data_IF_827708606118
#
_entry.id   IF_827708606118
#
_cell.length_a   1.000
_cell.length_b   1.000
_cell.length_c   1.000
_cell.angle_alpha   90.00
_cell.angle_beta   90.00
_cell.angle_gamma   90.00
#
_symmetry.space_group_name_H-M   'P 1'
#
loop_
_entity.id
_entity.type
_entity.pdbx_description
1 polymer ?
#
# COMPACT_ATOMS: atom_id res chain seq x y z
N UNK A 1 -3.97 -3.44 21.85
CA UNK A 1 -3.06 -3.15 21.05
C UNK A 1 -1.24 -4.02 21.71
N UNK A 2 -0.01 -4.08 20.93
CA UNK A 2 0.65 -4.46 22.05
C UNK A 2 1.41 -3.54 21.91
N UNK A 3 2.49 -2.84 23.12
CA UNK A 3 3.05 -1.46 23.23
C UNK A 3 3.91 -1.60 22.84
N UNK A 4 4.46 -2.57 22.17
CA UNK A 4 5.81 -2.72 20.96
C UNK A 4 5.25 -1.68 19.85
N UNK A 5 3.74 -2.31 19.44
CA UNK A 5 4.14 -1.74 18.38
C UNK A 5 2.96 -0.43 18.20
N UNK A 6 2.61 0.22 19.41
CA UNK A 6 1.96 1.46 19.66
C UNK A 6 3.71 2.38 19.84
N UNK A 7 4.87 1.83 20.31
CA UNK A 7 6.30 2.41 20.16
C UNK A 7 6.51 2.65 18.91
N UNK A 8 6.81 1.58 18.46
CA UNK A 8 7.24 1.48 16.65
C UNK A 8 6.20 2.17 15.79
N UNK A 9 4.86 2.21 16.02
CA UNK A 9 4.06 3.66 15.39
C UNK A 9 4.45 5.19 15.84
N UNK A 10 4.95 5.82 17.31
CA UNK A 10 5.23 6.49 17.67
C UNK A 10 6.87 7.02 17.18
N UNK A 11 7.16 6.17 16.31
CA UNK A 11 9.03 5.95 15.46
C UNK A 11 10.10 6.20 16.54
N UNK A 12 9.75 5.40 17.54
CA UNK A 12 10.98 4.55 18.60
C UNK A 12 11.38 3.22 17.69
N UNK A 13 13.24 3.43 17.86
CA UNK A 13 13.63 2.30 16.87
C UNK A 13 13.35 0.88 18.45
N UNK A 14 13.39 -0.30 17.61
CA UNK A 14 13.09 -1.32 18.05
C UNK A 14 14.19 -1.59 19.49
N UNK A 15 15.53 -1.51 18.82
CA UNK A 15 16.42 -1.96 19.90
C UNK A 15 15.95 -0.73 21.26
N UNK A 16 15.10 0.66 21.43
CA UNK A 16 15.09 1.26 22.59
C UNK A 16 13.80 0.90 23.19
N UNK A 17 12.88 0.25 21.99
CA UNK A 17 11.50 -0.15 22.60
C UNK A 17 12.02 -1.74 24.15
N UNK A 18 12.80 -2.13 22.57
CA UNK A 18 13.32 -3.36 24.04
C UNK A 18 14.09 -3.10 25.43
N UNK A 19 14.84 -2.48 25.11
CA UNK A 19 15.83 -2.02 26.44
C UNK A 19 14.65 -1.19 27.13
N UNK A 20 13.72 -0.38 26.64
CA UNK A 20 12.50 0.22 27.88
C UNK A 20 11.45 -0.87 28.61
N UNK A 21 11.00 -1.87 27.59
CA UNK A 21 10.65 -3.10 28.10
C UNK A 21 11.63 -3.78 29.19
N UNK A 22 12.30 -3.85 29.22
CA UNK A 22 13.61 -5.03 29.98
C UNK A 22 13.71 -4.07 31.44
N UNK A 23 13.66 -2.78 31.12
CA UNK A 23 13.40 -1.94 32.52
C UNK A 23 12.88 -1.48 32.80
N UNK A 24 11.37 -1.56 32.91
CA UNK A 24 10.14 -1.45 33.45
C UNK A 24 9.66 -2.63 34.08
N UNK A 25 9.16 -2.48 35.27
CA UNK A 25 8.17 -3.42 36.06
C UNK A 25 6.87 -3.81 35.31
N UNK A 26 6.32 -2.91 34.41
CA UNK A 26 5.09 -3.36 34.32
C UNK A 26 4.73 -2.72 32.70
N UNK A 27 4.60 -3.27 31.84
CA UNK A 27 4.24 -2.87 29.98
C UNK A 27 3.09 -2.13 29.75
N UNK A 28 2.94 -0.95 30.48
CA UNK A 28 2.12 0.36 30.04
C UNK A 28 2.79 1.14 29.52
N UNK A 29 2.19 1.55 28.51
CA UNK A 29 2.87 2.58 27.54
C UNK A 29 3.67 3.82 28.43
N UNK A 30 2.93 4.42 29.12
CA UNK A 30 3.42 5.76 29.56
C UNK A 30 4.64 5.42 30.73
N UNK A 31 4.76 4.10 31.44
CA UNK A 31 5.82 3.78 31.60
C UNK A 31 6.81 3.83 30.61
N UNK A 32 6.95 3.46 29.71
CA UNK A 32 7.75 2.93 28.47
C UNK A 32 7.80 4.33 27.94
N UNK A 33 7.21 5.10 27.97
CA UNK A 33 7.40 6.78 26.90
C UNK A 33 8.68 7.41 28.55
N UNK A 34 7.95 7.51 29.49
CA UNK A 34 8.60 7.79 30.48
C UNK A 34 10.23 7.37 30.71
N UNK A 35 10.33 6.39 30.60
CA UNK A 35 11.87 5.54 30.72
C UNK A 35 12.53 6.26 29.35
N UNK A 36 11.96 5.96 27.69
CA UNK A 36 12.63 6.50 26.94
C UNK A 36 13.16 8.00 27.05
N UNK A 37 12.54 9.22 27.59
CA UNK A 37 12.28 9.93 27.54
C UNK A 37 13.54 10.70 28.85
N UNK A 38 13.45 9.82 29.87
CA UNK A 38 14.93 10.07 30.46
C UNK A 38 16.19 9.47 30.55
N UNK A 39 15.83 8.31 29.24
CA UNK A 39 17.38 8.33 28.33
C UNK A 39 17.47 8.88 26.84
N UNK A 40 17.04 9.94 26.66
CA UNK A 40 17.49 10.48 25.47
C UNK A 40 18.91 10.51 24.72
N UNK A 41 18.97 10.95 23.52
CA UNK A 41 19.92 10.18 22.46
C UNK A 41 21.42 10.33 22.64
N UNK A 42 21.64 10.45 23.81
CA UNK A 42 23.62 11.29 24.01
C UNK A 42 23.80 9.38 24.21
N UNK A 43 23.46 8.43 23.81
CA UNK A 43 24.14 7.30 23.53
C UNK A 43 23.95 7.03 21.64
N UNK A 44 24.01 7.95 21.44
CA UNK A 44 23.60 7.77 19.76
C UNK A 44 25.38 7.62 18.99
N UNK A 45 26.70 6.56 19.33
CA UNK A 45 27.59 6.33 18.74
C UNK A 45 27.78 5.16 19.39
N UNK A 46 26.94 4.08 18.92
CA UNK A 46 26.94 2.96 18.39
C UNK A 46 25.96 2.42 17.91
N UNK A 47 26.36 1.91 16.90
CA UNK A 47 24.91 0.78 15.95
C UNK A 47 23.75 1.19 15.55
N UNK A 48 23.64 1.77 14.07
CA UNK A 48 23.76 1.16 12.86
C UNK A 48 23.55 2.04 11.58
N UNK A 49 24.88 2.35 11.22
CA UNK A 49 24.97 2.73 9.66
C UNK A 49 25.27 1.38 9.17
N UNK A 50 24.55 0.62 8.11
CA UNK A 50 24.90 -0.91 7.34
C UNK A 50 25.24 -0.01 6.24
N UNK A 51 26.53 0.40 6.02
CA UNK A 51 27.42 0.52 4.68
C UNK A 51 28.30 -0.60 5.11
N UNK A 52 28.63 -1.28 4.18
CA UNK A 52 29.18 -2.46 3.36
C UNK A 52 30.50 -1.92 3.41
N UNK A 53 31.30 -1.84 4.84
CA UNK A 53 32.66 -1.77 4.39
C UNK A 53 33.31 -2.37 5.58
N UNK A 54 34.04 -3.74 4.54
CA UNK A 54 34.77 -4.40 5.59
C UNK A 54 36.08 -4.25 5.62
N UNK A 55 36.70 -3.12 6.28
CA UNK A 55 37.66 -2.74 7.36
C UNK A 55 38.09 -3.97 8.05
N UNK A 56 38.48 -4.52 7.38
CA UNK A 56 40.42 -5.38 8.24
C UNK A 56 41.05 -4.12 9.36
N UNK A 57 40.43 -4.40 10.40
CA UNK A 57 41.16 -3.16 11.74
C UNK A 57 40.78 -3.99 12.69
N UNK A 58 41.13 -5.17 13.61
CA UNK A 58 41.88 -4.84 14.80
C UNK A 58 42.65 -6.40 14.59
N UNK A 59 44.24 -6.65 14.25
CA UNK A 59 44.70 -7.34 14.65
C UNK A 59 46.48 -6.96 16.03
N UNK A 60 45.49 -5.88 16.31
CA UNK A 60 46.53 -5.18 17.21
C UNK A 60 45.94 -5.40 19.07
N UNK A 61 44.79 -5.69 18.94
CA UNK A 61 44.24 -5.81 20.01
C UNK A 61 44.31 -7.16 20.82
N UNK A 62 44.67 -8.03 19.77
CA UNK A 62 44.48 -9.81 19.57
C UNK A 62 46.37 -9.80 20.42
N UNK A 63 47.40 -9.31 20.24
CA UNK A 63 48.23 -9.27 20.46
C UNK A 63 48.58 -9.36 22.04
N UNK A 64 48.10 -8.14 22.61
CA UNK A 64 47.75 -7.79 23.94
C UNK A 64 47.36 -8.76 24.81
N UNK A 65 45.92 -9.64 24.68
CA UNK A 65 45.46 -10.75 25.32
C UNK A 65 46.37 -11.86 25.23
N UNK A 66 47.35 -11.81 24.10
CA UNK A 66 47.79 -13.00 24.14
C UNK A 66 48.85 -13.57 25.12
N UNK A 67 49.10 -12.00 26.14
CA UNK A 67 50.42 -12.34 27.17
C UNK A 67 49.89 -12.46 28.36
N UNK A 68 48.26 -12.77 28.79
CA UNK A 68 47.70 -12.81 30.21
C UNK A 68 47.03 -14.27 30.11
N UNK A 69 46.51 -15.20 29.48
CA UNK A 69 45.93 -16.07 29.53
C UNK A 69 46.97 -17.35 30.02
N UNK A 70 46.83 -17.72 30.86
CA UNK A 70 47.46 -18.85 31.68
C UNK A 70 46.77 -20.20 31.16
N UNK A 71 47.50 -21.05 30.64
CA UNK A 71 47.15 -22.20 29.49
C UNK A 71 47.16 -22.88 31.18
N UNK A 72 46.18 -23.22 31.22
CA UNK A 72 45.76 -24.85 32.08
C UNK A 72 46.57 -25.74 31.34
N UNK A 73 47.58 -26.72 32.23
CA UNK A 73 48.76 -27.02 31.42
C UNK A 73 48.53 -28.54 31.02
N UNK A 74 47.78 -28.83 30.60
CA UNK A 74 47.12 -30.15 30.06
C UNK A 74 46.96 -30.05 28.30
N UNK A 75 46.22 -29.10 27.68
CA UNK A 75 46.05 -28.57 26.71
C UNK A 75 47.12 -27.66 25.47
N UNK A 76 47.83 -28.09 25.01
CA UNK A 76 48.88 -27.40 24.21
C UNK A 76 48.29 -26.15 22.75
N UNK A 77 46.99 -27.05 21.91
CA UNK A 77 46.41 -26.56 21.48
C UNK A 77 44.67 -27.45 20.79
N UNK A 78 43.42 -26.48 20.01
CA UNK A 78 42.67 -27.33 20.03
C UNK A 78 42.41 -27.61 18.21
N UNK A 79 42.35 -28.72 17.88
CA UNK A 79 41.91 -29.25 16.20
C UNK A 79 40.61 -29.32 16.30
N UNK A 80 40.07 -28.49 14.62
CA UNK A 80 38.76 -28.73 14.32
C UNK A 80 39.27 -30.00 13.64
N UNK A 81 37.81 -31.15 13.91
CA UNK A 81 37.95 -32.27 13.19
C UNK A 81 37.63 -32.29 11.99
N UNK A 82 36.77 -31.24 11.84
CA UNK A 82 36.00 -31.12 9.98
C UNK A 82 36.88 -30.48 9.28
N UNK A 83 38.00 -30.03 9.84
CA UNK A 83 38.58 -28.97 8.19
C UNK A 83 40.34 -29.85 9.07
N UNK A 84 40.28 -30.04 10.00
CA UNK A 84 41.90 -30.55 10.09
C UNK A 84 42.84 -29.11 10.68
N UNK A 85 42.03 -27.79 11.33
CA UNK A 85 43.10 -26.81 11.40
C UNK A 85 43.46 -26.47 12.69
N UNK A 86 44.37 -25.92 12.74
CA UNK A 86 44.57 -25.88 14.58
C UNK A 86 44.89 -24.63 15.03
N UNK A 87 44.40 -24.85 16.55
CA UNK A 87 44.08 -23.13 16.71
C UNK A 87 44.95 -23.33 18.04
N UNK A 88 45.98 -22.52 18.45
CA UNK A 88 46.49 -22.10 19.71
C UNK A 88 45.69 -21.37 20.86
N UNK A 89 44.47 -21.01 21.15
CA UNK A 89 43.90 -20.67 22.10
C UNK A 89 42.34 -20.77 21.42
N UNK A 90 41.45 -20.74 22.54
CA UNK A 90 40.53 -21.04 22.23
C UNK A 90 39.42 -20.20 21.78
N UNK A 91 39.63 -18.87 22.27
CA UNK A 91 38.83 -17.90 21.68
C UNK A 91 38.94 -17.71 20.23
N UNK A 92 40.09 -18.36 19.54
CA UNK A 92 40.30 -18.31 18.19
C UNK A 92 39.53 -19.69 17.00
N UNK A 93 39.52 -20.90 18.46
CA UNK A 93 38.72 -22.00 17.76
C UNK A 93 37.31 -21.53 17.40
N UNK A 94 36.35 -20.56 18.78
CA UNK A 94 35.20 -20.30 18.78
C UNK A 94 34.80 -19.28 17.63
N UNK A 95 36.07 -18.49 17.41
CA UNK A 95 35.78 -17.39 15.52
C UNK A 95 35.73 -18.51 14.57
N UNK A 96 36.41 -19.70 14.12
CA UNK A 96 36.45 -20.62 13.86
C UNK A 96 35.31 -21.01 13.46
N UNK A 97 34.35 -21.52 14.58
CA UNK A 97 33.15 -22.21 14.93
C UNK A 97 31.85 -20.93 14.25
N UNK A 98 32.15 -20.05 15.06
CA UNK A 98 30.93 -19.08 14.49
C UNK A 98 31.25 -18.58 13.08
N UNK A 99 32.30 -18.26 12.00
CA UNK A 99 32.69 -18.27 10.29
C UNK A 99 32.02 -19.61 9.48
N UNK A 100 32.56 -20.13 10.69
CA UNK A 100 32.67 -21.83 9.50
C UNK A 100 31.54 -22.62 9.55
N UNK A 101 31.17 -22.46 11.28
CA UNK A 101 30.05 -23.64 11.48
C UNK A 101 30.24 -24.69 12.15
N UNK A 102 31.74 -25.33 11.92
CA UNK A 102 32.74 -26.12 12.96
C UNK A 102 32.51 -26.18 14.20
N UNK A 103 32.11 -27.14 15.04
CA UNK A 103 32.04 -27.31 16.25
C UNK A 103 32.57 -28.76 17.12
N UNK A 104 32.67 -29.90 16.13
CA UNK A 104 34.08 -30.67 16.71
C UNK A 104 35.34 -29.97 16.61
N UNK A 105 35.70 -29.91 17.90
CA UNK A 105 37.29 -30.02 18.33
C UNK A 105 37.81 -30.61 19.20
N UNK A 106 39.01 -31.15 18.75
CA UNK A 106 39.39 -32.43 19.51
C UNK A 106 41.17 -31.26 20.51
N UNK A 107 41.43 -31.66 21.54
CA UNK A 107 42.14 -31.45 22.44
C UNK A 107 43.95 -32.21 21.94
N UNK A 108 44.88 -31.34 21.61
CA UNK A 108 45.91 -31.80 21.03
C UNK A 108 47.20 -31.17 21.78
N UNK A 109 47.84 -31.89 22.23
CA UNK A 109 49.24 -32.09 23.43
C UNK A 109 50.70 -31.06 22.43
N UNK A 110 50.65 -30.53 20.87
CA UNK A 110 51.09 -30.41 20.34
C UNK A 110 51.25 -28.90 20.10
N UNK A 111 52.20 -27.83 20.57
CA UNK A 111 52.45 -26.57 20.83
C UNK A 111 53.08 -26.11 19.38
N UNK A 112 52.02 -25.39 18.14
CA UNK A 112 52.53 -24.88 17.37
C UNK A 112 53.43 -23.74 17.29
N UNK A 113 54.38 -23.58 16.83
CA UNK A 113 55.96 -22.95 16.77
C UNK A 113 55.23 -21.55 16.51
N UNK A 114 55.81 -20.76 17.28
CA UNK A 114 55.73 -19.45 17.02
C UNK A 114 56.40 -18.73 15.98
N UNK A 115 55.78 -18.27 15.14
CA UNK A 115 56.38 -16.93 14.37
C UNK A 115 57.36 -16.23 14.18
N UNK A 116 58.58 -16.98 14.07
CA UNK A 116 59.52 -16.01 14.29
C UNK A 116 59.21 -14.30 13.89
N UNK A 117 59.83 -13.16 14.69
CA UNK A 117 59.70 -11.72 14.57
C UNK A 117 60.07 -11.50 13.29
N UNK A 118 60.82 -11.91 12.49
CA UNK A 118 60.45 -11.38 10.67
C UNK A 118 59.30 -11.79 9.68
N UNK A 119 59.03 -13.06 10.19
CA UNK A 119 57.56 -13.47 9.38
C UNK A 119 56.41 -12.98 9.59
N UNK A 120 56.05 -12.27 11.17
CA UNK A 120 55.04 -11.93 11.52
C UNK A 120 54.90 -10.53 10.66
N UNK A 121 56.41 -9.89 10.58
CA UNK A 121 56.51 -8.35 9.60
C UNK A 121 55.98 -8.42 8.34
N UNK A 122 56.49 -9.15 7.78
CA UNK A 122 56.22 -10.03 6.33
C UNK A 122 54.98 -9.93 6.22
N UNK A 123 54.30 -10.36 7.12
CA UNK A 123 52.80 -11.05 6.54
C UNK A 123 51.71 -9.93 7.46
N UNK A 124 52.69 -9.17 7.85
CA UNK A 124 51.51 -7.74 8.43
C UNK A 124 51.60 -6.96 7.43
N UNK A 125 52.99 -6.91 6.54
CA UNK A 125 53.11 -5.90 5.27
C UNK A 125 52.18 -6.45 4.38
N UNK A 126 52.18 -7.65 3.93
CA UNK A 126 51.20 -8.23 2.90
C UNK A 126 49.71 -8.15 2.81
N UNK A 127 49.01 -7.99 4.64
CA UNK A 127 47.84 -7.71 5.16
C UNK A 127 47.55 -6.03 5.24
N UNK A 128 48.55 -5.29 5.18
CA UNK A 128 48.19 -4.04 5.24
C UNK A 128 48.65 -3.41 3.25
N UNK A 129 49.19 -4.12 2.66
CA UNK A 129 49.04 -4.27 1.10
C UNK A 129 47.77 -4.57 0.72
N UNK A 130 47.07 -5.49 0.90
CA UNK A 130 46.20 -6.03 0.70
C UNK A 130 44.62 -5.51 1.13
N UNK A 131 45.11 -4.54 2.56
CA UNK A 131 44.10 -3.70 3.07
C UNK A 131 44.15 -2.45 2.00
N UNK A 132 44.85 -2.16 1.68
CA UNK A 132 45.43 -0.91 0.88
C UNK A 132 44.78 -1.06 -0.49
N UNK A 133 44.69 -2.14 -0.86
CA UNK A 133 44.19 -2.71 -2.58
C UNK A 133 42.87 -2.36 -2.31
N UNK A 134 41.70 -3.27 -1.41
CA UNK A 134 40.65 -3.35 -0.78
C UNK A 134 39.73 -2.20 -1.02
N UNK A 135 40.82 -1.30 0.03
CA UNK A 135 40.50 0.53 0.30
C UNK A 135 40.19 1.00 -1.16
N UNK A 136 41.38 0.88 -2.12
CA UNK A 136 41.10 1.06 -3.79
C UNK A 136 40.29 1.31 -4.11
N UNK A 137 39.96 -0.47 -4.00
CA UNK A 137 38.62 -0.77 -5.05
C UNK A 137 37.26 -0.16 -4.50
N UNK A 138 37.34 -0.27 -3.75
CA UNK A 138 36.07 0.07 -2.70
C UNK A 138 36.04 2.00 -2.98
N UNK A 139 36.78 2.41 -2.96
CA UNK A 139 36.85 3.81 -3.42
C UNK A 139 36.69 4.13 -5.11
N UNK A 140 36.78 3.61 -5.83
CA UNK A 140 36.88 3.44 -7.07
C UNK A 140 34.90 2.98 -7.39
N UNK A 141 34.31 1.95 -6.90
CA UNK A 141 33.37 1.76 -6.93
C UNK A 141 32.49 2.62 -6.36
N UNK A 142 32.65 3.48 -5.30
CA UNK A 142 31.81 4.54 -4.35
C UNK A 142 31.85 5.59 -5.50
N UNK A 143 33.27 6.02 -6.43
CA UNK A 143 32.93 7.07 -7.67
C UNK A 143 31.90 6.96 -8.45
N UNK A 144 32.04 5.25 -8.54
CA UNK A 144 30.99 4.84 -9.85
C UNK A 144 29.67 5.52 -9.66
N UNK A 145 28.95 4.56 -8.47
CA UNK A 145 28.53 4.60 -7.73
C UNK A 145 27.70 6.19 -7.48
N UNK A 146 28.33 6.92 -6.94
CA UNK A 146 28.26 8.38 -6.73
C UNK A 146 27.71 8.97 -8.18
N UNK A 147 28.66 8.81 -9.24
CA UNK A 147 28.27 8.89 -10.38
C UNK A 147 26.74 8.98 -11.06
N UNK A 148 26.52 7.34 -10.96
CA UNK A 148 25.38 6.62 -11.65
C UNK A 148 24.35 7.27 -10.62
N UNK A 149 24.27 7.36 -9.25
CA UNK A 149 23.03 8.16 -8.80
C UNK A 149 22.94 9.63 -8.72
N UNK A 150 24.02 10.27 -9.10
CA UNK A 150 23.63 11.46 -9.82
C UNK A 150 23.36 11.92 -10.91
N UNK A 151 23.31 11.10 -12.12
CA UNK A 151 23.19 10.83 -13.54
C UNK A 151 21.50 10.32 -13.31
N UNK A 152 21.40 9.46 -11.96
CA UNK A 152 19.33 9.06 -11.86
C UNK A 152 18.87 10.14 -11.43
N UNK A 153 18.79 10.71 -10.52
CA UNK A 153 18.67 12.34 -10.16
C UNK A 153 18.05 13.01 -11.25
N UNK A 154 19.38 13.39 -12.28
CA UNK A 154 19.20 14.48 -13.80
C UNK A 154 18.00 13.77 -14.51
N UNK A 155 18.39 12.24 -14.41
CA UNK A 155 17.46 11.65 -15.41
C UNK A 155 15.91 11.64 -15.00
N UNK A 156 15.55 11.65 -13.51
CA UNK A 156 14.78 11.81 -12.73
C UNK A 156 13.69 12.82 -12.87
N UNK A 157 14.66 13.85 -12.78
CA UNK A 157 14.41 15.49 -12.56
C UNK A 157 13.78 15.91 -14.48
N UNK A 158 14.22 15.31 -15.05
CA UNK A 158 13.69 15.48 -16.62
C UNK A 158 12.69 14.67 -17.09
N UNK A 159 13.23 13.68 -16.58
CA UNK A 159 11.12 12.90 -17.24
C UNK A 159 10.13 13.29 -16.39
N UNK A 160 10.22 13.49 -14.82
CA UNK A 160 9.28 14.74 -14.14
C UNK A 160 8.97 16.09 -14.87
N UNK A 161 9.91 16.71 -15.13
CA UNK A 161 9.49 17.91 -16.01
C UNK A 161 8.67 17.49 -17.43
N UNK A 162 9.01 16.94 -17.99
CA UNK A 162 8.33 16.08 -19.47
C UNK A 162 7.14 15.50 -18.71
N UNK A 163 6.87 15.01 -17.78
CA UNK A 163 5.86 14.46 -17.65
C UNK A 163 4.52 15.30 -17.53
N UNK A 164 4.91 16.51 -16.82
CA UNK A 164 4.57 17.78 -16.02
C UNK A 164 3.78 18.20 -17.43
N UNK A 165 4.54 18.61 -18.69
CA UNK A 165 4.95 18.77 -19.90
C UNK A 165 3.42 18.45 -20.46
N UNK A 166 3.66 16.80 -20.43
CA UNK A 166 2.77 16.22 -21.29
C UNK A 166 1.49 16.04 -20.35
N UNK A 167 1.49 15.97 -19.17
CA UNK A 167 -0.22 16.27 -18.68
C UNK A 167 -0.67 17.77 -19.24
N UNK A 168 0.14 19.08 -18.78
CA UNK A 168 -0.40 20.39 -19.86
C UNK A 168 -0.60 20.44 -20.92
N UNK A 169 0.36 19.96 -21.56
CA UNK A 169 -0.29 19.65 -23.47
C UNK A 169 -1.72 19.29 -23.37
N UNK A 170 -1.84 17.74 -23.02
CA UNK A 170 -3.16 16.89 -22.94
C UNK A 170 -4.32 17.76 -22.10
N UNK A 171 -4.02 18.02 -20.98
CA UNK A 171 -5.16 19.12 -20.57
C UNK A 171 -5.74 20.17 -21.05
N UNK A 172 -4.69 21.05 -21.84
CA UNK A 172 -5.32 21.98 -22.83
C UNK A 172 -5.99 21.34 -23.81
N UNK A 173 -5.30 20.41 -24.61
CA UNK A 173 -6.05 19.61 -26.00
C UNK A 173 -7.63 19.52 -25.34
N UNK A 174 -7.55 19.20 -24.09
CA UNK A 174 -8.58 18.52 -23.74
C UNK A 174 -9.92 19.69 -23.51
N UNK A 175 -9.20 20.63 -23.02
CA UNK A 175 -10.53 21.79 -23.10
C UNK A 175 -10.34 22.43 -24.29
N UNK A 176 -9.45 22.30 -25.42
CA UNK A 176 -10.03 23.43 -26.05
C UNK A 176 -11.15 22.33 -27.34
N UNK A 177 -10.81 21.26 -27.04
CA UNK A 177 -11.99 19.76 -27.35
C UNK A 177 -13.22 19.73 -26.78
N UNK A 178 -13.28 19.94 -25.41
CA UNK A 178 -14.43 20.26 -24.49
C UNK A 178 -14.88 21.86 -25.20
N UNK A 179 -14.66 23.06 -25.41
CA UNK A 179 -14.72 24.00 -25.56
C UNK A 179 -15.50 23.88 -27.18
N UNK A 180 -15.02 23.09 -28.33
CA UNK A 180 -15.28 22.90 -29.76
C UNK A 180 -16.74 22.06 -29.12
N UNK A 181 -16.94 21.06 -28.30
CA UNK A 181 -18.10 20.16 -28.03
C UNK A 181 -19.17 21.41 -27.31
N UNK A 182 -18.62 22.09 -26.40
CA UNK A 182 -19.97 22.99 -26.29
C UNK A 182 -20.61 24.12 -27.17
N UNK A 183 -19.28 24.76 -27.91
CA UNK A 183 -19.76 25.55 -28.86
C UNK A 183 -20.98 24.84 -29.84
N UNK A 184 -20.42 23.64 -30.71
CA UNK A 184 -21.42 23.03 -31.18
C UNK A 184 -22.86 22.46 -30.59
N UNK A 185 -22.76 21.73 -29.28
CA UNK A 185 -24.24 21.87 -28.43
C UNK A 185 -24.66 23.11 -28.59
N UNK A 186 -23.96 24.24 -28.15
CA UNK A 186 -25.32 25.32 -28.16
C UNK A 186 -25.57 25.62 -29.63
N UNK A 187 -24.68 25.96 -30.49
CA UNK A 187 -25.14 26.09 -31.94
C UNK A 187 -26.42 24.96 -32.11
N UNK A 188 -26.42 24.03 -32.15
CA UNK A 188 -27.31 22.97 -32.32
C UNK A 188 -28.75 23.31 -31.29
N UNK A 189 -28.04 23.42 -30.46
CA UNK A 189 -29.43 23.74 -29.39
C UNK A 189 -29.96 24.79 -29.82
N UNK A 190 -29.25 26.29 -30.16
CA UNK A 190 -29.69 27.51 -30.72
C UNK A 190 -30.33 27.17 -32.33
N UNK A 191 -29.98 26.54 -32.98
CA UNK A 191 -30.80 26.28 -34.14
C UNK A 191 -32.30 25.29 -33.84
N UNK A 192 -32.31 24.41 -32.89
CA UNK A 192 -32.91 23.48 -32.30
C UNK A 192 -34.55 24.73 -31.89
N UNK A 193 -33.52 25.84 -30.65
CA UNK A 193 -34.77 26.84 -30.58
C UNK A 193 -35.51 27.91 -31.48
N UNK A 194 -34.52 27.92 -32.51
CA UNK A 194 -35.19 28.89 -34.22
C UNK A 194 -36.33 28.06 -34.69
N UNK A 195 -35.95 26.98 -34.90
CA UNK A 195 -37.15 25.77 -35.89
C UNK A 195 -38.48 25.62 -34.81
N UNK A 196 -38.13 25.90 -33.42
CA UNK A 196 -39.58 25.87 -32.79
C UNK A 196 -40.42 27.34 -33.09
N UNK A 197 -39.63 28.11 -32.73
CA UNK A 197 -39.57 29.55 -33.12
C UNK A 197 -40.37 29.75 -34.40
N UNK A 198 -39.81 29.36 -35.75
CA UNK A 198 -39.96 29.15 -36.80
C UNK A 198 -41.65 28.72 -37.01
N UNK A 199 -41.89 27.58 -36.49
CA UNK A 199 -42.97 26.52 -36.33
C UNK A 199 -43.96 26.86 -36.05
N UNK A 200 -43.90 27.58 -34.60
CA UNK A 200 -44.34 28.52 -33.38
C UNK A 200 -45.53 29.66 -34.91
N UNK A 201 -44.58 30.59 -34.96
CA UNK A 201 -44.96 31.31 -36.18
C UNK A 201 -45.52 31.45 -37.31
N UNK A 202 -44.92 29.62 -38.09
CA UNK A 202 -46.26 29.50 -38.69
C UNK A 202 -47.30 29.04 -38.28
N UNK A 203 -47.33 28.32 -37.19
CA UNK A 203 -48.81 27.86 -36.98
C UNK A 203 -49.86 29.04 -36.94
N UNK A 204 -49.25 30.33 -36.45
CA UNK A 204 -49.64 31.02 -35.76
C UNK A 204 -50.67 32.16 -37.38
N UNK A 205 -49.57 32.02 -37.96
CA UNK A 205 -49.80 32.73 -39.61
C UNK A 205 -51.22 32.02 -39.86
N UNK A 206 -50.93 30.77 -39.97
CA UNK A 206 -52.06 29.83 -40.67
C UNK A 206 -53.38 29.80 -39.86
N UNK A 207 -53.45 30.01 -38.91
CA UNK A 207 -54.37 29.68 -37.53
C UNK A 207 -54.90 31.37 -38.08
N UNK A 208 -54.53 32.65 -38.19
CA UNK A 208 -54.89 33.53 -39.10
C UNK A 208 -55.67 33.73 -40.02
N UNK A 209 -54.49 33.33 -41.06
CA UNK A 209 -55.08 32.94 -42.18
C UNK A 209 -56.65 32.31 -42.61
N UNK A 210 -56.81 31.51 -41.50
CA UNK A 210 -57.93 30.38 -41.38
C UNK A 210 -58.55 31.02 -40.78
N UNK A 211 -58.73 31.81 -40.03
CA UNK A 211 -59.17 32.73 -38.96
C UNK A 211 -60.14 33.85 -39.91
N UNK A 212 -59.28 34.33 -40.86
CA UNK A 212 -59.79 35.60 -42.17
C UNK A 212 -60.33 34.40 -42.86
N UNK A 213 -60.10 33.34 -43.68
CA UNK A 213 -60.48 32.44 -44.36
C UNK A 213 -62.28 32.71 -44.09
N UNK A 214 -62.37 31.83 -43.07
CA UNK A 214 -63.98 31.49 -42.09
C UNK A 214 -64.74 32.86 -42.37
N UNK A 215 -64.24 34.50 -41.90
CA UNK A 215 -64.65 35.13 -42.37
C UNK A 215 -65.22 35.75 -43.09
N UNK A 216 -64.25 35.80 -44.45
CA UNK A 216 -64.48 35.92 -45.65
C UNK A 216 -65.75 35.04 -46.49
N UNK A 217 -66.32 34.16 -45.69
CA UNK A 217 -67.45 33.00 -46.01
C UNK A 217 -66.83 31.96 -47.36
N UNK A 218 -65.30 31.70 -47.73
CA UNK A 218 -65.02 30.50 -47.71
C UNK A 218 -64.77 29.43 -46.93
N UNK A 219 -65.60 28.43 -47.07
CA UNK A 219 -65.72 27.22 -46.47
C UNK A 219 -64.92 26.38 -46.83
N UNK A 220 -64.01 26.35 -45.94
CA UNK A 220 -62.76 25.45 -46.20
C UNK A 220 -63.36 24.12 -45.32
N UNK A 221 -62.84 22.89 -45.75
CA UNK A 221 -63.18 21.75 -44.74
C UNK A 221 -62.55 21.49 -43.29
N UNK A 222 -63.54 21.33 -42.47
CA UNK A 222 -63.68 20.96 -41.25
C UNK A 222 -61.92 20.41 -40.88
N UNK A 223 -60.83 20.59 -40.54
CA UNK A 223 -59.59 19.71 -40.11
C UNK A 223 -60.23 19.55 -38.52
N UNK A 224 -60.26 18.01 -38.05
CA UNK A 224 -60.53 17.26 -36.74
C UNK A 224 -60.30 18.22 -35.85
N UNK A 225 -60.85 18.25 -34.42
CA UNK A 225 -60.52 18.91 -33.59
C UNK A 225 -59.53 17.95 -32.58
N UNK A 226 -58.31 18.35 -32.10
CA UNK A 226 -57.65 16.99 -31.48
C UNK A 226 -58.41 17.43 -30.07
N UNK A 227 -58.96 16.08 -29.73
CA UNK A 227 -59.40 15.94 -28.31
C UNK A 227 -58.21 16.48 -27.33
N UNK A 228 -58.89 17.17 -26.12
CA UNK A 228 -58.06 17.45 -24.91
C UNK A 228 -57.50 16.02 -24.82
N UNK A 229 -56.37 16.10 -25.04
CA UNK A 229 -55.75 14.79 -24.45
C UNK A 229 -55.40 15.44 -22.40
N UNK A 230 -56.33 14.08 -21.88
CA UNK A 230 -55.98 14.34 -20.30
C UNK A 230 -54.73 14.41 -19.99
N UNK A 231 -54.26 15.53 -18.91
CA UNK A 231 -52.75 14.98 -18.12
C UNK A 231 -52.58 13.93 -18.07
N UNK A 232 -51.94 12.93 -18.61
CA UNK A 232 -51.17 11.98 -18.27
C UNK A 232 -50.46 11.75 -17.29
N UNK A 233 -50.83 11.83 -16.08
CA UNK A 233 -50.41 11.48 -15.07
C UNK A 233 -49.60 9.74 -15.06
N UNK A 234 -48.26 10.02 -16.23
CA UNK A 234 -48.08 8.94 -16.54
C UNK A 234 -47.61 8.04 -15.29
N UNK A 235 -48.00 6.59 -15.35
CA UNK A 235 -48.10 5.70 -14.18
C UNK A 235 -46.33 5.90 -13.92
N UNK A 236 -45.57 5.97 -13.30
CA UNK A 236 -44.43 5.60 -12.62
C UNK A 236 -44.03 4.22 -12.84
N UNK A 237 -43.46 4.54 -14.10
CA UNK A 237 -42.93 3.28 -15.14
C UNK A 237 -42.39 2.28 -14.16
N UNK A 238 -42.64 1.45 -13.99
CA UNK A 238 -42.36 0.43 -12.82
C UNK A 238 -40.62 0.13 -13.59
N UNK A 239 -39.30 0.65 -13.61
CA UNK A 239 -38.37 0.43 -13.56
C UNK A 239 -38.44 -0.88 -13.57
N UNK A 240 -37.98 -1.92 -14.20
CA UNK A 240 -37.32 -3.32 -14.54
C UNK A 240 -36.44 -3.07 -14.21
N UNK A 241 -35.38 -3.42 -12.59
CA UNK A 241 -33.72 -3.32 -12.49
C UNK A 241 -33.27 -4.08 -12.75
N UNK A 242 -32.38 -4.77 -13.37
CA UNK A 242 -32.32 -5.86 -13.80
C UNK A 242 -30.28 -6.11 -12.43
N UNK A 243 -30.28 -5.12 -12.11
CA UNK A 243 -29.14 -4.75 -11.38
C UNK A 243 -29.43 -4.03 -10.29
N UNK A 244 -28.81 -4.34 -9.05
CA UNK A 244 -28.90 -3.80 -7.76
C UNK A 244 -27.73 -3.14 -7.22
N UNK A 245 -27.43 -1.58 -6.85
CA UNK A 245 -26.30 -1.34 -6.22
C UNK A 245 -26.75 -1.59 -4.28
N UNK A 246 -25.92 -2.05 -3.60
CA UNK A 246 -26.44 -3.20 -2.37
C UNK A 246 -24.94 -1.62 -1.51
N UNK A 247 -25.54 -0.76 -0.67
CA UNK A 247 -24.70 -0.32 0.34
C UNK A 247 -24.73 -1.54 1.56
N UNK A 248 -23.62 -2.16 2.05
CA UNK A 248 -23.35 -2.71 3.09
C UNK A 248 -22.37 -2.27 4.01
N UNK A 249 -23.45 -1.94 5.28
CA UNK A 249 -22.51 -1.37 6.62
C UNK A 249 -22.66 -2.58 7.39
N UNK A 250 -21.14 -2.64 7.96
CA UNK A 250 -20.66 -3.42 8.85
C UNK A 250 -20.22 -2.59 9.89
N UNK A 251 -20.47 -2.84 11.33
CA UNK A 251 -19.80 -1.87 12.44
C UNK A 251 -18.78 -2.20 12.86
N UNK A 252 -18.03 -0.80 13.04
CA UNK A 252 -16.55 -0.70 12.99
C UNK A 252 -15.67 -0.71 12.23
N UNK A 253 -16.26 -1.10 10.34
CA UNK A 253 -16.08 -0.92 9.14
C UNK A 253 -16.41 0.13 8.25
N UNK A 254 -16.02 0.60 7.09
CA UNK A 254 -16.60 1.17 6.38
C UNK A 254 -17.44 0.53 5.48
N UNK A 255 -18.45 1.71 4.98
CA UNK A 255 -19.21 0.97 4.17
C UNK A 255 -19.40 0.55 2.49
N UNK A 256 -18.99 -1.05 2.57
CA UNK A 256 -18.93 -1.77 1.01
C UNK A 256 -20.18 -1.53 0.23
N UNK A 257 -19.66 -1.11 -0.79
CA UNK A 257 -20.82 -0.86 -2.06
C UNK A 257 -20.34 -1.69 -3.42
N UNK A 258 -21.35 -2.40 -3.69
CA UNK A 258 -21.57 -3.49 -4.74
C UNK A 258 -22.23 -3.86 -5.28
N UNK A 259 -22.79 -3.76 -6.45
CA UNK A 259 -23.76 -3.65 -7.63
C UNK A 259 -23.73 -5.70 -8.00
N UNK A 260 -24.93 -5.96 -7.61
CA UNK A 260 -25.51 -7.23 -7.65
C UNK A 260 -26.39 -8.00 -8.96
N UNK A 261 -26.40 -9.10 -9.26
CA UNK A 261 -28.39 -8.85 -10.11
C UNK A 261 -29.20 -9.53 -9.07
N UNK A 262 -30.58 -9.10 -9.67
CA UNK A 262 -31.48 -9.29 -8.78
C UNK A 262 -31.44 -11.23 -8.58
N UNK A 263 -31.44 -11.97 -9.35
CA UNK A 263 -31.27 -12.96 -8.76
C UNK A 263 -30.28 -14.04 -7.93
N UNK A 264 -29.14 -12.71 -7.93
CA UNK A 264 -28.19 -13.48 -6.49
C UNK A 264 -28.96 -13.62 -5.55
N UNK A 265 -28.49 -14.42 -4.76
CA UNK A 265 -28.72 -15.21 -3.30
C UNK A 265 -28.31 -14.23 -2.68
N UNK A 266 -28.80 -13.93 -1.58
CA UNK A 266 -28.06 -13.39 0.02
C UNK A 266 -26.89 -13.96 0.23
N UNK A 267 -27.01 -15.44 0.01
CA UNK A 267 -25.45 -16.23 0.65
C UNK A 267 -24.35 -15.83 -0.46
N UNK A 268 -24.50 -15.56 -1.71
CA UNK A 268 -23.53 -15.16 -2.57
C UNK A 268 -23.08 -13.58 -2.44
N UNK A 269 -23.80 -13.00 -1.79
CA UNK A 269 -23.86 -11.07 -1.22
C UNK A 269 -23.02 -11.41 -0.13
N UNK A 270 -23.32 -12.24 0.76
CA UNK A 270 -22.74 -12.43 2.37
C UNK A 270 -21.32 -12.81 1.68
N UNK A 271 -21.29 -14.14 0.84
CA UNK A 271 -19.52 -14.76 0.62
C UNK A 271 -18.72 -13.27 -0.08
N UNK A 272 -19.34 -12.24 -1.12
CA UNK A 272 -18.85 -11.54 -1.62
C UNK A 272 -18.07 -10.36 -0.33
N UNK A 273 -18.89 -10.11 0.21
CA UNK A 273 -18.34 -9.13 1.70
C UNK A 273 -17.92 -10.14 2.63
N UNK A 274 -17.60 -11.73 2.65
CA UNK A 274 -16.72 -12.00 3.53
C UNK A 274 -14.98 -11.71 4.03
N UNK A 275 -14.76 -11.34 3.08
CA UNK A 275 -13.37 -10.55 2.82
C UNK A 275 -12.93 -9.62 3.76
N UNK A 276 -13.97 -8.91 3.40
CA UNK A 276 -14.29 -6.97 3.74
C UNK A 276 -15.00 -7.60 5.50
N UNK A 277 -16.03 -8.15 5.84
CA UNK A 277 -16.52 -7.95 6.58
C UNK A 277 -15.75 -8.88 8.13
N UNK A 278 -15.21 -9.99 7.63
CA UNK A 278 -14.63 -11.39 8.11
C UNK A 278 -15.78 -11.81 9.24
N UNK A 279 -17.13 -11.85 8.78
CA UNK A 279 -18.00 -12.47 9.11
C UNK A 279 -18.59 -13.79 8.34
N UNK A 280 -18.53 -14.70 8.76
CA UNK A 280 -18.51 -15.72 7.07
C UNK A 280 -20.19 -15.96 6.97
N UNK A 281 -20.51 -16.16 5.83
CA UNK A 281 -22.02 -16.11 5.28
C UNK A 281 -22.77 -17.27 6.17
N UNK A 282 -22.39 -18.54 6.74
CA UNK A 282 -23.53 -18.97 7.97
C UNK A 282 -23.53 -18.19 9.13
N UNK A 283 -22.92 -17.65 9.57
CA UNK A 283 -23.40 -16.53 10.64
C UNK A 283 -23.43 -15.24 10.06
N UNK A 284 -23.94 -14.57 8.60
CA UNK A 284 -24.33 -13.65 8.38
C UNK A 284 -25.81 -12.85 8.41
N UNK A 285 -26.19 -12.24 9.24
CA UNK A 285 -27.70 -11.14 9.33
C UNK A 285 -27.72 -10.56 8.88
N UNK A 286 -28.28 -10.02 7.55
CA UNK A 286 -29.27 -8.68 6.90
C UNK A 286 -30.00 -7.80 7.56
N UNK A 287 -29.83 -6.71 8.48
CA UNK A 287 -31.02 -5.68 8.38
C UNK A 287 -31.17 -4.89 7.87
N UNK A 288 -32.57 -4.04 7.21
CA UNK A 288 -32.66 -2.70 6.82
C UNK A 288 -33.00 -1.92 7.98
N UNK A 289 -33.01 -0.45 7.53
CA UNK A 289 -33.05 0.65 8.06
C UNK A 289 -34.70 0.48 8.54
N UNK A 290 -35.04 0.85 7.38
CA UNK A 290 -36.51 1.08 7.58
C UNK A 290 -37.34 0.94 6.48
N UNK A 291 -38.10 0.15 5.81
CA UNK A 291 -39.01 -0.74 7.71
C UNK A 291 -37.99 -1.67 7.86
N UNK A 292 -37.69 -1.59 9.18
CA UNK A 292 -36.67 -2.60 9.94
C UNK A 292 -37.27 -4.42 9.98
N UNK A 293 -36.45 -4.77 8.84
CA UNK A 293 -36.48 -6.53 8.63
C UNK A 293 -34.97 -7.44 8.90
N UNK A 294 -35.05 -7.87 9.38
CA UNK A 294 -34.05 -9.62 9.80
C UNK A 294 -34.35 -10.56 8.96
N UNK A 295 -33.19 -10.52 8.50
CA UNK A 295 -32.47 -11.53 7.30
C UNK A 295 -31.55 -12.79 8.13
N UNK A 296 -31.91 -13.64 8.72
CA UNK A 296 -31.55 -14.68 9.26
C UNK A 296 -30.41 -15.94 8.45
N UNK A 297 -29.32 -16.91 8.70
CA UNK A 297 -29.29 -17.56 8.14
C UNK A 297 -30.12 -18.95 7.55
N UNK A 298 -31.07 -18.79 7.55
CA UNK A 298 -32.33 -19.55 7.28
C UNK A 298 -33.13 -18.87 6.47
N UNK A 299 -32.72 -17.31 5.71
CA UNK A 299 -33.20 -16.95 4.90
C UNK A 299 -32.31 -16.38 3.71
N UNK A 300 -31.35 -17.19 3.77
CA UNK A 300 -30.03 -16.70 2.83
C UNK A 300 -29.89 -17.61 1.62
N UNK A 301 -31.23 -18.15 1.25
CA UNK A 301 -31.65 -18.72 -0.02
C UNK A 301 -32.64 -18.22 -0.90
N UNK A 302 -33.05 -16.86 0.35
CA UNK A 302 -33.74 -16.04 -1.08
C UNK A 302 -32.41 -14.89 -1.50
N UNK A 303 -33.23 -14.11 -3.05
CA UNK A 303 -33.18 -13.82 -3.64
C UNK A 303 -32.84 -12.11 -3.26
N UNK A 304 -32.23 -11.24 -4.06
CA UNK A 304 -31.81 -9.45 -3.65
C UNK A 304 -33.56 -8.69 -4.26
N UNK A 305 -33.93 -9.82 -5.28
CA UNK A 305 -35.18 -9.72 -5.80
C UNK A 305 -36.52 -9.80 -4.76
N UNK A 306 -36.57 -10.87 -4.21
CA UNK A 306 -37.54 -11.76 -3.13
C UNK A 306 -37.66 -10.42 -2.06
N UNK A 307 -36.14 -10.36 -1.69
CA UNK A 307 -36.28 -9.96 -0.20
C UNK A 307 -36.32 -7.85 -0.25
N UNK A 308 -36.37 -7.15 -1.69
CA UNK A 308 -36.83 -6.62 -2.04
C UNK A 308 -35.28 -5.31 -1.74
N UNK A 309 -34.32 -5.73 -1.90
CA UNK A 309 -32.86 -4.68 -1.83
C UNK A 309 -32.43 -4.11 -3.30
N UNK A 310 -33.59 -3.41 -3.20
CA UNK A 310 -33.21 -2.54 -5.16
C UNK A 310 -32.70 -1.07 -4.22
N UNK A 311 -31.29 -1.18 -4.95
CA UNK A 311 -30.83 0.29 -4.47
C UNK A 311 -30.22 0.84 -2.98
N UNK A 312 -30.48 -0.56 -2.52
CA UNK A 312 -30.57 -0.07 -0.79
C UNK A 312 -29.40 -0.11 0.31
N UNK A 313 -29.56 0.63 1.39
CA UNK A 313 -28.32 0.40 2.56
C UNK A 313 -29.03 -0.74 3.23
N UNK A 314 -27.96 -1.39 3.69
CA UNK A 314 -28.30 -2.71 4.16
C UNK A 314 -27.44 -3.03 5.25
N UNK A 315 -27.41 -3.30 6.66
CA UNK A 315 -26.42 -3.72 7.91
C UNK A 315 -26.51 -5.08 7.77
N UNK A 316 -25.05 -5.53 7.84
CA UNK A 316 -24.61 -6.36 7.90
C UNK A 316 -23.88 -6.89 9.69
N UNK A 317 -24.77 -7.48 10.17
CA UNK A 317 -24.67 -8.03 11.40
C UNK A 317 -24.05 -9.60 11.96
N UNK A 318 -23.33 -9.50 12.68
CA UNK A 318 -23.44 -11.28 13.27
C UNK A 318 -24.32 -12.13 13.68
N UNK A 319 -25.42 -13.21 13.62
CA UNK A 319 -26.41 -13.68 13.80
C UNK A 319 -26.59 -14.36 14.86
#
# INVERSE_FOLDING_TARGET
>A
MDVRNQLVLMGFPVSRIEAALRNISDPILENAIEWLEQHPIENALDETGATDDVEDGDATSAIDAAEKGELSEEAGSLVCQDCGKRFRTPALAEFHATKTQHMNFAESTEKIPELTPEQKMAKLEELRKRAAERKADAMKEDQIEARNNELLRRKADKESAAQIEKQKRLQMMKEADDRKRQAKEEALAKERIRDLIAADRKARQEKIEREKATRAGVQLPAAEEPKPQAASSAPKQKKEYTESRLQIRIDGQPPVIKTFSLDTTLFEVAHSVQDHSGIPPTSAAFVTTFPTKRFGPEDMGMTVKEVGFINTAIMLKRA
#
